data_IF_095854096739
#
_entry.id   IF_095854096739
#
_cell.length_a   1.000
_cell.length_b   1.000
_cell.length_c   1.000
_cell.angle_alpha   90.00
_cell.angle_beta   90.00
_cell.angle_gamma   90.00
#
_symmetry.space_group_name_H-M   'P 1'
#
loop_
_entity.id
_entity.type
_entity.pdbx_description
1 polymer ?
#
# COMPACT_ATOMS: atom_id res chain seq x y z
N UNK A 1 6.27 -6.79 0.62
CA UNK A 1 6.78 -7.82 1.51
C UNK A 1 5.76 -8.13 2.62
N UNK A 2 5.56 -8.94 4.01
CA UNK A 2 4.65 -9.04 4.67
C UNK A 2 3.70 -7.93 5.24
N UNK A 3 4.03 -6.47 5.41
CA UNK A 3 3.52 -5.08 5.76
C UNK A 3 2.98 -4.94 5.00
N UNK A 4 3.45 -5.21 3.55
CA UNK A 4 2.85 -4.24 1.94
C UNK A 4 1.15 -5.38 2.22
N UNK A 5 1.47 -6.83 2.06
CA UNK A 5 0.70 -7.84 1.83
C UNK A 5 -0.45 -7.64 2.64
N UNK A 6 -0.42 -7.30 4.29
CA UNK A 6 -1.51 -7.12 5.41
C UNK A 6 -2.37 -5.96 4.87
N UNK A 7 -1.50 -4.69 4.55
CA UNK A 7 -2.43 -3.62 4.22
C UNK A 7 -3.40 -3.76 2.70
N UNK A 8 -2.49 -4.40 1.71
CA UNK A 8 -3.54 -4.86 0.55
C UNK A 8 -4.67 -5.20 1.04
N UNK A 9 -4.63 -6.45 1.63
CA UNK A 9 -5.52 -7.34 1.78
C UNK A 9 -6.70 -6.80 2.47
N UNK A 10 -6.24 -5.81 3.52
CA UNK A 10 -7.52 -5.05 4.47
C UNK A 10 -7.90 -4.36 3.59
N UNK A 11 -7.00 -3.25 2.88
CA UNK A 11 -7.78 -2.50 1.43
C UNK A 11 -9.26 -2.76 0.73
N UNK A 12 -8.55 -4.12 0.33
CA UNK A 12 -9.24 -4.85 -0.95
C UNK A 12 -10.75 -5.63 -0.16
N UNK A 13 -10.64 -5.68 1.30
CA UNK A 13 -11.47 -6.54 2.19
C UNK A 13 -12.49 -5.43 2.35
N UNK A 14 -12.45 -4.05 2.72
CA UNK A 14 -12.52 -2.87 3.05
C UNK A 14 -13.81 -2.42 1.68
N UNK A 15 -13.13 -2.72 0.52
CA UNK A 15 -14.00 -2.59 -0.57
C UNK A 15 -13.60 -1.39 -1.52
N UNK A 16 -12.26 -0.99 -1.45
CA UNK A 16 -11.59 0.19 -2.34
C UNK A 16 -11.86 -0.19 -3.70
N UNK A 17 -12.36 1.36 -4.61
CA UNK A 17 -12.35 1.13 -5.99
C UNK A 17 -11.48 -0.26 -6.73
N UNK A 18 -10.15 0.37 -6.53
CA UNK A 18 -9.16 -0.54 -6.81
C UNK A 18 -7.94 -0.38 -5.99
N UNK A 19 -6.86 -1.59 -6.53
CA UNK A 19 -5.66 -1.42 -5.58
C UNK A 19 -4.55 -1.87 -6.44
N UNK A 20 -3.14 -1.32 -6.35
CA UNK A 20 -2.34 -1.56 -7.40
C UNK A 20 -1.60 -2.21 -6.63
N UNK A 21 -0.60 -3.26 -6.63
CA UNK A 21 0.26 -3.90 -6.19
C UNK A 21 1.29 -3.80 -6.72
N UNK A 22 2.79 -3.24 -6.43
CA UNK A 22 3.86 -2.82 -6.63
C UNK A 22 4.86 -3.07 -5.84
N UNK A 23 5.97 -4.01 -6.41
CA UNK A 23 7.29 -4.13 -5.73
C UNK A 23 8.02 -5.50 -7.18
N UNK A 24 9.10 -4.40 -7.67
CA UNK A 24 9.97 -5.19 -8.34
C UNK A 24 11.04 -6.24 -7.98
N UNK A 25 11.01 -6.46 -6.53
CA UNK A 25 11.65 -7.50 -6.12
C UNK A 25 11.10 -8.66 -6.11
N UNK A 26 12.01 -10.37 -6.07
CA UNK A 26 11.86 -11.39 -6.16
C UNK A 26 11.28 -11.74 -4.52
N UNK A 27 10.77 -12.67 -4.29
CA UNK A 27 10.54 -14.02 -3.42
C UNK A 27 11.26 -14.09 -3.06
N UNK A 28 12.49 -13.87 -1.48
CA UNK A 28 13.67 -14.37 -1.24
C UNK A 28 12.90 -15.15 0.17
N UNK A 29 13.80 -15.82 0.38
CA UNK A 29 13.28 -16.86 2.26
C UNK A 29 12.84 -16.00 3.09
N UNK A 30 13.71 -15.10 3.35
CA UNK A 30 12.76 -13.97 4.31
C UNK A 30 11.74 -13.51 4.45
N UNK A 31 11.22 -13.31 3.20
CA UNK A 31 9.92 -12.95 2.67
C UNK A 31 8.86 -14.04 3.49
N UNK A 32 9.23 -15.32 3.79
CA UNK A 32 8.01 -16.30 4.03
C UNK A 32 8.09 -16.19 5.59
N UNK A 33 8.60 -15.24 6.65
CA UNK A 33 8.39 -14.98 7.28
C UNK A 33 7.43 -14.66 8.23
N UNK A 34 6.52 -13.45 7.18
CA UNK A 34 5.28 -12.36 7.21
C UNK A 34 4.46 -12.57 6.58
N UNK A 35 5.29 -12.91 5.01
CA UNK A 35 4.11 -12.99 3.81
C UNK A 35 3.37 -14.35 3.50
N UNK A 36 2.16 -14.39 3.89
CA UNK A 36 0.98 -15.43 4.31
C UNK A 36 0.87 -16.21 2.65
N UNK A 37 0.91 -15.69 1.67
CA UNK A 37 0.53 -16.41 0.49
C UNK A 37 1.95 -17.01 -0.35
N UNK A 38 3.01 -16.25 0.18
CA UNK A 38 3.89 -16.87 -0.35
C UNK A 38 4.77 -18.52 0.20
N UNK A 39 4.99 -19.28 -0.91
CA UNK A 39 5.69 -20.76 -0.21
C UNK A 39 6.99 -20.64 -1.22
N UNK A 40 8.02 -21.78 -0.02
CA UNK A 40 9.45 -22.04 -1.04
C UNK A 40 9.22 -22.54 -2.50
N UNK A 41 8.19 -22.80 -2.70
CA UNK A 41 8.11 -22.83 -4.48
C UNK A 41 8.07 -21.39 -5.39
N UNK A 42 7.69 -20.14 -4.48
CA UNK A 42 7.77 -18.75 -5.54
C UNK A 42 8.96 -18.25 -4.78
N UNK A 43 10.05 -18.89 -4.17
CA UNK A 43 11.33 -18.23 -4.34
C UNK A 43 12.07 -17.57 -5.42
N UNK A 44 12.28 -16.52 -6.03
CA UNK A 44 13.37 -15.71 -6.82
C UNK A 44 11.92 -15.61 -8.13
N UNK A 45 10.50 -15.88 -7.48
CA UNK A 45 9.74 -15.00 -8.81
C UNK A 45 9.49 -13.97 -8.01
N UNK A 46 8.76 -13.00 -9.07
CA UNK A 46 8.56 -11.52 -8.62
C UNK A 46 7.55 -11.38 -7.30
N UNK A 47 7.58 -10.54 -6.46
CA UNK A 47 7.02 -10.97 -5.36
C UNK A 47 4.96 -10.18 -5.62
N UNK A 48 5.18 -9.23 -5.98
CA UNK A 48 3.69 -8.32 -6.72
C UNK A 48 3.13 -9.32 -7.70
N UNK A 49 3.40 -10.05 -9.24
CA UNK A 49 2.96 -10.85 -9.61
C UNK A 49 2.63 -12.61 -8.49
N UNK A 50 3.27 -12.72 -7.85
CA UNK A 50 2.82 -13.63 -6.46
C UNK A 50 1.49 -13.57 -5.96
N UNK A 51 2.00 -12.58 -5.10
CA UNK A 51 1.01 -11.88 -4.24
C UNK A 51 -0.67 -11.58 -4.74
N UNK A 52 -0.69 -10.79 -5.98
CA UNK A 52 -1.56 -10.94 -6.85
C UNK A 52 -2.45 -12.36 -7.29
N UNK A 53 -1.83 -13.28 -7.06
CA UNK A 53 -2.89 -14.51 -7.46
C UNK A 53 -3.63 -14.95 -6.52
N UNK A 54 -3.52 -14.24 -5.08
CA UNK A 54 -4.56 -14.56 -3.75
C UNK A 54 -4.82 -13.03 -3.73
N UNK A 55 -4.83 -11.77 -3.74
CA UNK A 55 -4.96 -10.72 -3.76
C UNK A 55 -6.71 -10.25 -3.81
N UNK A 56 -6.31 -10.52 -5.92
CA UNK A 56 -7.38 -10.69 -6.51
C UNK A 56 -8.75 -11.65 -6.01
N UNK A 57 -8.38 -12.56 -5.27
CA UNK A 57 -9.92 -13.51 -4.84
C UNK A 57 -9.96 -13.14 -3.87
N UNK A 58 -9.61 -11.80 -2.60
CA UNK A 58 -10.38 -11.51 -1.64
C UNK A 58 -11.78 -10.71 -1.95
N UNK A 59 -11.51 -10.03 -3.21
CA UNK A 59 -12.98 -9.39 -3.25
C UNK A 59 -13.32 -9.04 -4.61
N UNK A 60 -14.28 -9.85 -5.20
CA UNK A 60 -14.57 -9.77 -6.44
C UNK A 60 -14.95 -8.29 -7.04
N UNK A 61 -15.65 -6.87 -6.50
CA UNK A 61 -16.03 -5.80 -6.42
C UNK A 61 -15.25 -4.54 -6.38
N UNK A 62 -13.65 -5.18 -6.25
CA UNK A 62 -12.38 -4.63 -6.22
C UNK A 62 -11.48 -5.26 -7.52
N UNK A 63 -10.89 -3.97 -8.25
CA UNK A 63 -10.09 -4.19 -9.24
C UNK A 63 -8.42 -4.69 -8.94
N UNK A 64 -8.01 -5.30 -8.97
CA UNK A 64 -6.69 -5.72 -8.15
C UNK A 64 -5.77 -5.74 -9.14
N UNK A 65 -4.75 -5.07 -9.41
CA UNK A 65 -3.42 -5.21 -10.39
C UNK A 65 -1.83 -5.21 -9.97
N UNK A 66 -1.20 -5.54 -10.64
CA UNK A 66 0.04 -5.89 -10.35
C UNK A 66 1.22 -4.94 -11.18
N UNK A 67 2.35 -4.33 -10.65
CA UNK A 67 3.53 -3.83 -11.46
C UNK A 67 4.96 -4.46 -11.09
N UNK A 68 5.85 -4.15 -12.04
CA UNK A 68 6.76 -4.94 -11.29
C UNK A 68 8.11 -3.61 -12.13
N UNK A 69 7.81 -2.71 -12.81
CA UNK A 69 7.95 -1.80 -13.74
C UNK A 69 8.73 -0.85 -12.25
N UNK A 70 10.27 -0.16 -13.00
CA UNK A 70 10.35 0.92 -11.80
C UNK A 70 9.18 1.84 -11.20
N UNK A 71 9.43 2.45 -9.91
CA UNK A 71 8.31 3.63 -9.90
C UNK A 71 9.20 4.67 -10.46
N UNK A 72 8.35 5.78 -11.31
CA UNK A 72 8.81 6.72 -11.99
C UNK A 72 7.88 7.83 -11.85
N UNK A 73 8.24 8.73 -12.05
CA UNK A 73 7.05 10.53 -12.30
C UNK A 73 5.64 9.58 -13.28
N UNK A 74 6.50 9.70 -14.75
CA UNK A 74 5.67 8.68 -15.48
C UNK A 74 4.20 7.77 -14.88
N UNK A 75 4.72 6.98 -14.22
CA UNK A 75 4.37 5.87 -13.59
C UNK A 75 2.87 6.45 -13.08
N UNK A 76 3.28 7.57 -11.98
CA UNK A 76 2.61 8.33 -10.87
C UNK A 76 1.62 8.68 -11.88
N UNK A 77 1.88 9.66 -13.01
CA UNK A 77 0.89 10.33 -13.64
C UNK A 77 -0.03 8.89 -14.67
N UNK A 78 0.59 8.34 -15.00
CA UNK A 78 -0.32 7.19 -16.07
C UNK A 78 -1.19 6.36 -15.01
N UNK A 79 -0.99 6.82 -13.43
CA UNK A 79 -2.11 5.36 -12.79
C UNK A 79 -3.12 6.07 -12.30
N UNK A 80 -2.63 7.34 -11.69
CA UNK A 80 -3.91 7.79 -11.49
C UNK A 80 -4.59 7.48 -9.75
N UNK A 81 -3.44 7.54 -9.35
CA UNK A 81 -3.61 7.15 -7.76
C UNK A 81 -4.10 8.18 -6.85
N UNK A 82 -5.00 8.12 -6.19
CA UNK A 82 -6.05 8.73 -4.90
C UNK A 82 -5.09 8.43 -3.59
N UNK A 83 -4.76 7.55 -3.11
CA UNK A 83 -3.49 7.14 -2.37
C UNK A 83 -2.43 6.38 -2.35
N UNK A 84 -1.37 6.58 -2.19
CA UNK A 84 -0.03 5.88 -2.44
C UNK A 84 0.10 5.79 -1.58
N UNK A 85 0.79 4.30 -0.97
CA UNK A 85 1.63 3.70 0.62
C UNK A 85 2.71 3.10 0.10
N UNK A 86 3.66 3.56 0.41
CA UNK A 86 5.29 3.69 0.39
C UNK A 86 5.14 2.39 1.87
N UNK A 87 5.94 0.77 1.54
CA UNK A 87 6.43 -0.14 2.37
C UNK A 87 8.39 -0.13 2.08
N UNK A 88 8.74 -0.44 3.03
CA UNK A 88 9.96 -0.72 3.02
C UNK A 88 10.99 -0.37 2.17
N UNK A 89 11.06 1.33 1.65
CA UNK A 89 11.89 2.19 0.89
C UNK A 89 12.99 2.77 1.48
N UNK A 90 13.99 3.14 1.17
CA UNK A 90 14.65 3.94 1.60
C UNK A 90 14.24 5.40 1.80
N UNK A 91 14.97 6.25 2.91
CA UNK A 91 14.62 7.26 2.90
C UNK A 91 14.59 8.41 1.64
N UNK A 92 15.77 8.16 1.06
CA UNK A 92 15.48 8.91 -0.46
C UNK A 92 14.60 9.02 -1.54
N UNK A 93 14.09 7.69 -1.46
CA UNK A 93 12.90 7.53 -2.06
C UNK A 93 11.55 7.96 -1.30
N UNK A 94 11.68 8.13 -0.13
CA UNK A 94 10.92 8.27 0.71
C UNK A 94 10.39 9.77 0.53
N UNK A 95 11.25 10.28 0.53
CA UNK A 95 11.32 11.86 0.36
C UNK A 95 10.63 11.99 -1.22
N UNK A 96 11.39 11.82 -2.05
CA UNK A 96 10.99 11.96 -3.51
C UNK A 96 9.57 11.19 -3.91
N UNK A 97 9.43 10.02 -3.29
CA UNK A 97 7.38 10.39 -3.80
C UNK A 97 7.04 10.84 -3.16
N UNK A 98 7.31 10.91 -1.82
CA UNK A 98 6.45 12.14 -0.71
C UNK A 98 6.02 13.15 -1.17
N UNK A 99 7.34 13.92 -1.62
CA UNK A 99 7.29 15.65 -2.21
C UNK A 99 6.14 15.25 -3.67
N UNK A 100 6.93 14.47 -4.42
CA UNK A 100 5.99 14.19 -5.64
C UNK A 100 3.98 14.05 -5.13
N UNK A 101 3.53 13.26 -4.16
CA UNK A 101 2.92 12.90 -4.19
C UNK A 101 1.60 13.97 -3.40
N UNK A 102 2.34 14.89 -2.39
CA UNK A 102 2.07 16.60 -2.04
C UNK A 102 1.78 17.52 -2.42
N UNK A 103 2.67 17.18 -3.81
CA UNK A 103 2.90 18.17 -4.76
C UNK A 103 1.40 18.15 -5.35
N UNK A 104 1.39 17.34 -6.02
CA UNK A 104 -0.07 16.64 -6.94
C UNK A 104 -1.54 16.14 -6.34
N UNK A 105 -1.34 16.58 -4.68
CA UNK A 105 -2.87 16.32 -3.88
C UNK A 105 -2.97 14.58 -3.79
N UNK A 106 -2.00 13.83 -4.09
CA UNK A 106 -2.21 12.01 -3.77
C UNK A 106 -1.58 11.94 -1.89
N UNK A 107 -2.85 11.27 -1.62
CA UNK A 107 -2.27 11.20 -0.34
C UNK A 107 -1.46 10.38 0.02
N UNK A 108 -0.45 10.42 0.95
CA UNK A 108 1.13 9.61 1.14
C UNK A 108 0.91 8.86 2.54
N UNK A 109 0.65 7.73 2.41
CA UNK A 109 1.34 7.06 3.65
C UNK A 109 2.66 6.23 3.82
N UNK A 110 3.74 6.39 4.66
CA UNK A 110 4.51 5.54 4.28
C UNK A 110 4.95 4.62 5.74
N UNK A 111 4.67 3.36 5.74
CA UNK A 111 4.94 2.59 6.59
C UNK A 111 6.10 1.74 6.47
N UNK A 112 7.11 1.04 7.67
CA UNK A 112 8.24 0.33 7.73
C UNK A 112 8.07 -0.45 9.16
N UNK A 113 8.52 -1.45 9.33
CA UNK A 113 8.44 -2.43 10.41
C UNK A 113 9.91 -3.15 9.88
N UNK A 114 10.80 -2.99 11.65
CA UNK A 114 12.15 -3.57 11.39
C UNK A 114 12.37 -4.22 12.79
N UNK A 115 11.75 -5.26 12.44
CA UNK A 115 12.17 -6.67 14.06
C UNK A 115 10.72 -6.23 14.68
N UNK A 116 11.24 -5.89 15.59
CA UNK A 116 10.08 -5.16 17.14
C UNK A 116 9.62 -3.58 16.75
N UNK A 117 10.64 -2.73 15.89
CA UNK A 117 9.97 -1.25 15.89
C UNK A 117 9.24 -1.67 14.23
N UNK A 118 7.97 -0.09 14.59
CA UNK A 118 7.46 0.14 13.27
C UNK A 118 7.23 2.07 13.37
N UNK A 119 7.14 2.18 12.13
CA UNK A 119 6.81 3.36 12.11
C UNK A 119 5.91 3.98 11.21
N UNK A 120 5.09 4.83 11.32
CA UNK A 120 4.11 5.18 10.33
C UNK A 120 3.96 6.59 10.22
N UNK A 121 4.03 7.12 8.80
CA UNK A 121 3.85 8.49 8.58
C UNK A 121 2.94 8.68 8.03
N UNK A 122 1.70 9.95 7.69
CA UNK A 122 1.11 9.81 6.95
C UNK A 122 0.81 11.75 6.77
N UNK A 123 1.01 11.80 4.89
CA UNK A 123 0.46 13.25 4.83
C UNK A 123 -0.66 13.00 3.41
N UNK A 124 -1.68 13.52 4.10
CA UNK A 124 -2.82 13.95 3.14
C UNK A 124 -3.38 15.43 2.47
N UNK A 125 -2.04 15.98 2.14
CA UNK A 125 -2.44 17.29 1.90
C UNK A 125 -2.32 18.76 3.11
N UNK A 126 -1.96 19.81 2.72
CA UNK A 126 -2.50 21.21 3.19
C UNK A 126 -4.04 21.19 4.14
N UNK A 127 -4.76 20.34 3.11
CA UNK A 127 -6.06 20.97 3.07
C UNK A 127 -7.09 20.16 3.41
N UNK A 128 -6.96 18.83 4.11
CA UNK A 128 -7.46 17.76 4.45
C UNK A 128 -8.78 17.85 5.59
N UNK A 129 -9.85 17.82 5.06
CA UNK A 129 -10.62 18.03 5.93
C UNK A 129 -11.40 16.60 6.98
N UNK A 130 -11.58 17.19 7.58
CA UNK A 130 -12.35 15.94 8.94
C UNK A 130 -13.57 15.99 8.75
N UNK A 131 -14.44 14.89 8.27
CA UNK A 131 -15.64 15.60 8.98
C UNK A 131 -16.44 14.84 10.07
N UNK A 132 -16.05 13.68 10.44
CA UNK A 132 -16.05 12.99 11.92
C UNK A 132 -15.06 13.32 12.73
N UNK A 133 -14.27 13.16 13.78
CA UNK A 133 -13.12 13.45 14.87
C UNK A 133 -13.10 12.12 15.41
N UNK A 134 -14.76 11.18 15.67
CA UNK A 134 -14.53 10.45 16.90
C UNK A 134 -15.32 9.16 16.20
N UNK A 135 -15.87 9.46 15.53
CA UNK A 135 -16.38 7.98 15.00
C UNK A 135 -17.82 8.00 15.56
N UNK A 136 -18.19 8.56 16.90
CA UNK A 136 -19.30 7.88 17.54
C UNK A 136 -20.34 8.83 16.88
N UNK A 137 -21.82 7.90 17.20
CA UNK A 137 -23.12 8.63 17.26
C UNK A 137 -23.24 9.87 17.62
N UNK A 138 -23.66 10.62 17.03
CA UNK A 138 -24.06 12.37 17.40
C UNK A 138 -25.12 12.26 18.65
N UNK A 139 -24.76 12.59 19.47
CA UNK A 139 -25.60 12.85 21.34
C UNK A 139 -27.09 13.17 21.09
N UNK A 140 -27.77 12.21 20.94
CA UNK A 140 -29.22 12.81 21.09
C UNK A 140 -29.71 13.51 22.41
N UNK A 141 -29.97 14.72 22.36
CA UNK A 141 -30.44 15.21 23.63
C UNK A 141 -32.35 14.67 23.59
N UNK A 142 -32.51 14.06 24.01
CA UNK A 142 -33.87 14.24 24.81
C UNK A 142 -34.86 15.08 25.12
#
# INVERSE_FOLDING_TARGET
RGLGVEIAKNIILCGAKSVIVHDCGNVDFRDLSSQCYFTESNIGQNRAKVANKHLFELNSYVNVTFFSTIIDETFLKNNKVNVFILTDANLDDQIKIGDYCHQHGIKFINANTKGLFGQIFCDFGLNFEVLDTNGEHPLTQI
#
